data_IF_080129889678
#
_entry.id   IF_080129889678
#
_cell.length_a   1.000
_cell.length_b   1.000
_cell.length_c   1.000
_cell.angle_alpha   90.00
_cell.angle_beta   90.00
_cell.angle_gamma   90.00
#
_symmetry.space_group_name_H-M   'P 1'
#
loop_
_entity.id
_entity.type
_entity.pdbx_description
1 polymer ?
#
# COMPACT_ATOMS: atom_id res chain seq x y z
N UNK A 1 48.84 2.37 16.94
CA UNK A 1 47.72 2.98 16.37
C UNK A 1 47.13 3.63 17.48
N UNK A 2 46.63 5.12 18.04
CA UNK A 2 46.90 5.55 19.03
C UNK A 2 44.98 5.42 18.64
N UNK A 3 44.78 5.08 20.10
CA UNK A 3 43.11 5.01 20.67
C UNK A 3 42.19 5.85 20.08
N UNK A 4 41.32 6.23 19.19
CA UNK A 4 40.74 7.71 18.70
C UNK A 4 39.48 7.37 20.15
N UNK A 5 39.49 8.29 21.16
CA UNK A 5 39.01 8.82 22.04
C UNK A 5 37.61 8.55 21.35
N UNK A 6 35.99 7.61 21.63
CA UNK A 6 35.05 7.47 21.06
C UNK A 6 34.24 8.77 21.59
N UNK A 7 33.41 9.30 20.76
CA UNK A 7 32.90 10.78 20.66
C UNK A 7 32.03 10.76 21.83
N UNK A 8 31.85 11.37 22.63
CA UNK A 8 30.67 10.78 23.87
C UNK A 8 29.19 10.92 23.07
N UNK A 9 28.85 11.54 22.08
CA UNK A 9 27.93 11.22 21.34
C UNK A 9 27.79 9.46 20.80
N UNK A 10 28.92 8.45 20.74
CA UNK A 10 29.06 7.31 20.77
C UNK A 10 29.09 6.79 22.08
N UNK A 11 29.57 7.05 23.05
CA UNK A 11 30.03 6.11 24.26
C UNK A 11 28.72 5.36 24.58
N UNK A 12 27.60 5.91 24.26
CA UNK A 12 25.78 4.89 24.19
C UNK A 12 25.81 4.08 23.45
N UNK A 13 26.28 3.94 22.46
CA UNK A 13 25.95 3.14 20.95
C UNK A 13 27.49 2.15 21.44
N UNK A 14 28.29 1.99 22.34
CA UNK A 14 29.39 0.51 22.65
C UNK A 14 28.62 -0.22 23.95
N UNK A 15 29.00 -1.84 23.87
CA UNK A 15 28.55 -2.48 24.84
C UNK A 15 29.88 -2.84 25.20
N UNK A 16 30.18 -3.23 26.56
CA UNK A 16 31.07 -3.44 27.46
C UNK A 16 31.66 -4.87 26.49
N UNK A 17 31.39 -5.49 26.05
CA UNK A 17 31.42 -6.74 24.92
C UNK A 17 32.04 -6.02 23.42
N UNK A 18 31.77 -4.89 23.37
CA UNK A 18 32.94 -4.21 22.13
C UNK A 18 31.78 -4.26 20.96
N UNK A 19 30.45 -5.15 21.48
CA UNK A 19 29.21 -4.47 20.33
C UNK A 19 28.81 -3.35 20.04
N UNK A 20 28.23 -3.37 18.80
CA UNK A 20 27.71 -1.71 18.52
C UNK A 20 26.50 -1.64 18.55
N UNK A 21 25.30 -0.88 19.44
CA UNK A 21 23.96 -0.86 19.52
C UNK A 21 23.80 0.15 18.53
N UNK A 22 22.97 0.04 17.90
CA UNK A 22 22.19 0.93 16.47
C UNK A 22 21.08 1.08 16.87
N UNK A 23 20.25 2.29 17.09
CA UNK A 23 19.42 3.02 17.52
C UNK A 23 17.91 2.64 16.01
N UNK A 24 16.80 2.30 17.11
CA UNK A 24 16.67 1.92 15.03
C UNK A 24 15.97 3.04 14.28
N UNK A 25 16.16 4.15 14.66
CA UNK A 25 16.29 5.81 13.63
C UNK A 25 17.36 6.17 12.71
N UNK A 26 18.19 4.87 13.91
CA UNK A 26 19.72 5.26 12.62
C UNK A 26 20.01 4.05 11.57
N UNK A 27 18.92 2.86 12.17
CA UNK A 27 19.23 1.63 11.21
C UNK A 27 18.62 1.49 9.69
N UNK A 28 17.87 3.01 9.07
CA UNK A 28 17.70 2.75 7.88
C UNK A 28 18.93 3.77 6.81
N UNK A 29 19.54 4.49 7.35
CA UNK A 29 20.70 5.17 7.09
C UNK A 29 21.83 4.95 7.23
N UNK A 30 22.25 4.15 8.00
CA UNK A 30 23.72 2.93 8.55
C UNK A 30 23.06 1.85 7.07
N UNK A 31 22.13 1.26 7.01
CA UNK A 31 21.77 0.37 5.69
C UNK A 31 21.87 0.53 4.73
N UNK A 32 21.49 1.69 4.35
CA UNK A 32 21.41 2.59 3.02
C UNK A 32 23.07 2.83 2.70
N UNK A 33 23.90 3.18 3.60
CA UNK A 33 25.41 3.66 3.59
C UNK A 33 26.14 1.95 3.23
N UNK A 34 25.80 0.96 3.91
CA UNK A 34 26.46 -0.07 3.51
C UNK A 34 26.37 -0.75 2.31
N UNK A 35 24.57 -0.81 1.97
CA UNK A 35 24.33 -1.33 0.67
C UNK A 35 25.15 -1.00 -0.23
N UNK A 36 25.21 0.41 -0.49
CA UNK A 36 25.55 1.30 -1.40
C UNK A 36 27.07 0.67 -1.71
N UNK A 37 28.08 1.05 -0.45
CA UNK A 37 29.45 0.43 -0.32
C UNK A 37 29.58 -0.71 -1.14
N UNK A 38 28.93 -1.84 0.05
CA UNK A 38 28.87 -3.11 -0.85
C UNK A 38 28.44 -3.67 -1.80
N UNK A 39 27.32 -2.62 -3.03
CA UNK A 39 27.18 -2.96 -4.09
C UNK A 39 28.07 -2.45 -4.89
N UNK A 40 29.04 -1.46 -5.01
CA UNK A 40 29.93 -0.88 -5.18
C UNK A 40 31.09 -1.53 -5.70
N UNK A 41 31.67 -2.56 -4.21
CA UNK A 41 32.47 -3.67 -4.46
C UNK A 41 32.16 -5.02 -4.81
N UNK A 42 31.09 -4.90 -4.87
CA UNK A 42 30.50 -6.02 -5.78
C UNK A 42 30.74 -5.84 -6.99
N UNK A 43 30.23 -4.52 -7.68
CA UNK A 43 30.21 -4.59 -8.91
C UNK A 43 32.01 -4.65 -9.64
N UNK A 44 33.08 -4.10 -8.43
CA UNK A 44 34.22 -4.17 -8.79
C UNK A 44 35.11 -5.27 -9.04
N UNK A 45 34.68 -5.82 -7.99
CA UNK A 45 35.78 -7.71 -7.78
C UNK A 45 34.57 -9.09 -7.55
N UNK A 46 33.63 -8.69 -7.73
CA UNK A 46 32.44 -10.03 -7.90
C UNK A 46 32.38 -9.97 -6.53
N UNK A 47 32.29 -9.30 -5.61
CA UNK A 47 33.07 -9.36 -4.07
C UNK A 47 32.48 -10.47 -3.35
N UNK A 48 33.00 -11.62 -2.43
CA UNK A 48 31.95 -12.58 -1.31
C UNK A 48 31.82 -11.79 -0.29
N UNK A 49 30.61 -11.48 -0.14
CA UNK A 49 30.05 -10.99 1.52
C UNK A 49 30.05 -12.30 2.58
N UNK A 50 30.96 -11.95 3.37
CA UNK A 50 31.08 -12.89 4.99
C UNK A 50 29.42 -13.17 5.31
N UNK A 51 29.52 -14.52 5.38
CA UNK A 51 27.62 -14.60 6.21
C UNK A 51 27.26 -13.88 6.86
N UNK A 52 28.06 -13.57 7.94
CA UNK A 52 27.61 -12.74 9.04
C UNK A 52 27.44 -11.19 8.89
N UNK A 53 28.08 -10.87 7.58
CA UNK A 53 27.71 -9.53 7.12
C UNK A 53 25.84 -9.61 6.39
N UNK A 54 25.92 -11.08 6.14
CA UNK A 54 24.15 -10.94 5.54
C UNK A 54 23.32 -10.90 6.46
N UNK A 55 23.51 -11.37 7.61
CA UNK A 55 22.90 -11.28 8.93
C UNK A 55 22.49 -9.99 9.45
N UNK A 56 23.78 -9.25 9.61
CA UNK A 56 23.88 -8.23 10.12
C UNK A 56 22.94 -7.04 9.40
N UNK A 57 22.98 -7.18 7.75
CA UNK A 57 22.63 -6.16 6.86
C UNK A 57 20.78 -6.38 7.42
N UNK A 58 20.41 -8.15 6.79
CA UNK A 58 18.69 -7.99 7.80
C UNK A 58 18.07 -7.89 8.72
N UNK A 59 19.18 -7.98 9.79
CA UNK A 59 18.66 -7.34 11.11
C UNK A 59 18.69 -6.11 11.21
N UNK A 60 19.78 -4.88 10.21
CA UNK A 60 19.26 -4.31 10.23
C UNK A 60 18.11 -3.47 9.55
N UNK A 61 17.71 -4.16 8.46
CA UNK A 61 16.29 -3.92 7.34
C UNK A 61 15.23 -3.75 8.41
N UNK A 62 14.89 -5.20 9.39
CA UNK A 62 13.84 -5.43 10.20
C UNK A 62 13.93 -4.65 11.10
N UNK A 63 15.13 -3.98 11.55
CA UNK A 63 14.89 -2.75 12.57
C UNK A 63 14.48 -1.52 11.94
N UNK A 64 15.04 -1.27 10.56
CA UNK A 64 14.32 0.11 9.61
C UNK A 64 12.71 -0.14 9.78
N UNK A 65 12.29 -1.26 9.57
CA UNK A 65 10.67 -1.89 9.36
C UNK A 65 10.09 -1.55 10.48
N UNK A 66 10.93 -1.77 11.28
CA UNK A 66 9.67 -1.70 12.56
C UNK A 66 9.70 -0.28 13.36
N UNK A 67 10.71 0.20 13.32
CA UNK A 67 10.76 1.98 13.71
C UNK A 67 9.92 2.55 12.31
N UNK A 68 9.92 2.54 11.56
CA UNK A 68 8.38 2.76 10.38
C UNK A 68 7.45 2.65 10.77
N UNK A 69 7.23 1.13 11.05
CA UNK A 69 5.93 0.61 11.65
C UNK A 69 5.62 1.65 12.98
N UNK A 70 6.45 1.79 13.41
CA UNK A 70 6.07 2.33 15.46
C UNK A 70 5.63 3.76 15.00
N UNK A 71 6.65 4.27 13.72
CA UNK A 71 6.01 5.61 13.69
C UNK A 71 5.21 5.96 13.37
N UNK A 72 3.87 5.09 12.96
CA UNK A 72 2.67 5.59 12.31
C UNK A 72 2.72 5.78 11.08
N UNK A 73 2.48 4.78 9.89
CA UNK A 73 2.14 5.30 8.83
C UNK A 73 0.21 5.78 9.12
N UNK A 74 0.12 7.02 9.58
CA UNK A 74 -1.59 7.63 8.89
C UNK A 74 -1.50 7.12 8.03
N UNK A 75 -2.76 6.28 7.45
CA UNK A 75 -3.14 5.65 6.14
C UNK A 75 -4.00 6.68 5.73
N UNK A 76 -3.31 7.78 5.03
CA UNK A 76 -3.84 8.97 4.32
C UNK A 76 -5.01 8.49 3.29
N UNK A 77 -4.62 7.07 3.27
CA UNK A 77 -6.14 6.35 2.55
C UNK A 77 -7.28 6.62 3.02
N UNK A 78 -8.21 7.50 3.07
CA UNK A 78 -9.48 7.92 3.67
C UNK A 78 -9.64 5.87 3.43
N UNK A 79 -10.69 5.20 4.55
CA UNK A 79 -11.19 4.24 3.77
C UNK A 79 -11.53 3.98 3.17
N UNK A 80 -11.33 3.22 1.68
CA UNK A 80 -12.26 3.27 0.51
C UNK A 80 -13.62 2.80 0.86
N UNK A 81 -14.65 3.43 1.32
CA UNK A 81 -15.68 2.91 1.22
C UNK A 81 -16.41 1.73 0.50
N UNK A 82 -17.11 1.03 0.75
CA UNK A 82 -17.10 -0.32 -0.18
C UNK A 82 -17.08 -0.35 -1.58
N UNK A 83 -16.29 -0.36 -2.48
CA UNK A 83 -15.69 -0.39 -3.64
C UNK A 83 -16.81 -0.92 -4.66
N UNK A 84 -18.27 -0.91 -4.75
CA UNK A 84 -19.42 -0.79 -5.45
C UNK A 84 -18.32 -0.93 -6.68
N UNK A 85 -18.01 -2.43 -7.04
CA UNK A 85 -17.77 -2.33 -8.48
C UNK A 85 -18.62 -2.50 -9.21
N UNK A 86 -18.87 -1.33 -10.35
CA UNK A 86 -19.29 -0.68 -11.15
C UNK A 86 -19.12 -1.98 -12.68
N UNK A 87 -20.41 -2.22 -13.41
CA UNK A 87 -20.38 -2.72 -14.36
C UNK A 87 -20.81 -2.56 -15.53
N UNK A 88 -20.77 -2.95 -16.97
CA UNK A 88 -21.18 -2.28 -17.85
C UNK A 88 -22.93 -2.42 -17.80
N UNK A 89 -23.39 -1.94 -18.88
CA UNK A 89 -25.03 -2.08 -18.98
C UNK A 89 -25.07 -3.73 -19.46
N UNK A 90 -24.28 -4.14 -20.01
CA UNK A 90 -23.95 -5.10 -20.93
C UNK A 90 -24.15 -6.42 -19.46
N UNK A 91 -23.06 -6.55 -19.27
CA UNK A 91 -22.60 -6.93 -17.69
C UNK A 91 -23.58 -6.97 -16.88
N UNK A 92 -24.22 -5.90 -16.34
CA UNK A 92 -25.36 -6.00 -15.74
C UNK A 92 -26.50 -6.80 -16.27
N UNK A 93 -26.92 -6.53 -17.35
CA UNK A 93 -27.86 -7.52 -18.17
C UNK A 93 -28.05 -9.16 -17.87
N UNK A 94 -26.71 -9.38 -18.28
CA UNK A 94 -26.70 -11.04 -18.09
C UNK A 94 -26.76 -11.30 -16.53
N UNK A 95 -26.72 -10.78 -15.94
CA UNK A 95 -26.42 -11.11 -14.34
C UNK A 95 -28.16 -11.03 -14.07
N UNK A 96 -28.97 -9.50 -14.79
CA UNK A 96 -30.48 -9.58 -14.00
C UNK A 96 -31.39 -10.47 -15.13
N UNK A 97 -31.02 -11.05 -15.86
CA UNK A 97 -31.51 -12.03 -17.08
C UNK A 97 -32.47 -11.00 -17.92
N UNK A 98 -31.81 -10.20 -17.99
CA UNK A 98 -32.62 -8.51 -18.98
C UNK A 98 -32.06 -8.53 -20.09
N UNK A 99 -32.31 -8.25 -21.10
CA UNK A 99 -31.71 -7.77 -22.47
C UNK A 99 -31.04 -6.42 -22.10
N UNK A 100 -29.47 -5.92 -22.77
CA UNK A 100 -28.74 -5.37 -22.98
C UNK A 100 -29.85 -3.88 -22.74
N UNK A 101 -30.32 -3.54 -23.62
CA UNK A 101 -31.74 -2.50 -24.22
C UNK A 101 -32.73 -2.00 -23.33
N UNK A 102 -33.17 -3.12 -22.57
CA UNK A 102 -34.08 -2.93 -20.83
C UNK A 102 -33.17 -2.27 -20.14
N UNK A 103 -31.51 -2.79 -19.83
CA UNK A 103 -31.01 -2.33 -19.00
C UNK A 103 -30.41 -0.79 -19.17
N UNK A 104 -30.13 -0.60 -20.18
CA UNK A 104 -29.66 1.05 -20.67
C UNK A 104 -31.40 1.87 -20.61
N UNK A 105 -32.30 1.36 -20.74
CA UNK A 105 -33.93 1.71 -20.84
C UNK A 105 -33.71 2.33 -18.96
N UNK A 106 -33.53 0.99 -18.23
CA UNK A 106 -33.76 1.40 -16.48
C UNK A 106 -32.36 2.36 -16.06
N UNK A 107 -31.39 2.20 -16.83
CA UNK A 107 -30.14 2.88 -16.11
C UNK A 107 -30.98 4.85 -16.79
N UNK A 108 -31.52 4.91 -18.01
CA UNK A 108 -31.85 6.14 -18.39
C UNK A 108 -33.03 7.14 -17.90
N UNK A 109 -34.19 5.93 -16.76
CA UNK A 109 -35.30 6.07 -16.31
C UNK A 109 -34.81 6.22 -14.70
N UNK A 110 -33.42 6.38 -14.51
CA UNK A 110 -33.13 6.06 -13.09
C UNK A 110 -33.94 5.03 -12.45
N UNK A 111 -34.33 4.02 -13.06
CA UNK A 111 -35.01 2.44 -12.21
C UNK A 111 -33.97 1.97 -11.68
N UNK A 112 -32.38 2.03 -12.08
CA UNK A 112 -31.21 1.32 -11.50
C UNK A 112 -30.25 2.95 -11.23
N UNK A 113 -29.96 2.83 -9.96
CA UNK A 113 -28.63 3.57 -9.89
C UNK A 113 -27.60 3.18 -10.74
N UNK A 114 -27.30 3.99 -11.75
CA UNK A 114 -26.61 4.44 -13.27
C UNK A 114 -25.55 5.52 -13.21
N UNK A 115 -24.32 5.62 -13.49
CA UNK A 115 -23.66 6.64 -14.13
C UNK A 115 -23.18 6.53 -15.73
N UNK A 116 -23.36 7.61 -16.14
CA UNK A 116 -22.74 7.59 -17.26
C UNK A 116 -21.15 8.53 -17.80
N UNK A 117 -20.31 7.32 -18.14
CA UNK A 117 -19.14 7.44 -18.33
C UNK A 117 -19.17 7.45 -20.10
N UNK A 118 -18.73 8.83 -20.85
CA UNK A 118 -18.74 9.09 -21.98
C UNK A 118 -20.17 8.45 -22.46
N UNK A 119 -19.74 7.02 -23.55
CA UNK A 119 -20.75 6.68 -24.20
C UNK A 119 -21.99 5.10 -23.28
N UNK A 120 -20.89 5.02 -22.11
CA UNK A 120 -21.13 3.51 -21.65
C UNK A 120 -21.88 4.35 -20.05
N UNK A 121 -22.97 3.24 -19.89
CA UNK A 121 -23.58 3.19 -18.84
C UNK A 121 -22.75 1.94 -17.52
N UNK A 122 -22.37 2.59 -16.47
CA UNK A 122 -22.17 1.74 -15.63
C UNK A 122 -22.68 2.01 -14.10
N UNK A 123 -23.29 0.86 -13.63
CA UNK A 123 -23.86 0.34 -12.83
C UNK A 123 -23.72 -0.37 -11.84
N UNK A 124 -23.97 0.00 -10.99
CA UNK A 124 -23.49 -1.13 -9.37
C UNK A 124 -23.59 -2.49 -9.71
N UNK A 125 -22.58 -3.33 -8.79
CA UNK A 125 -23.17 -4.45 -9.45
C UNK A 125 -24.43 -5.04 -8.95
N UNK A 126 -24.29 -4.57 -7.20
CA UNK A 126 -25.61 -4.80 -6.74
C UNK A 126 -26.80 -3.50 -6.70
N UNK A 127 -26.61 -3.61 -7.62
CA UNK A 127 -27.68 -2.64 -8.06
C UNK A 127 -28.89 -3.46 -8.04
N UNK A 128 -29.86 -3.32 -7.54
CA UNK A 128 -31.33 -3.78 -7.46
C UNK A 128 -32.25 -2.83 -8.35
N UNK A 129 -33.07 -3.29 -9.46
CA UNK A 129 -34.31 -2.66 -9.64
C UNK A 129 -35.47 -1.50 -8.58
N UNK A 130 -34.75 -0.62 -8.66
CA UNK A 130 -36.08 0.03 -8.18
C UNK A 130 -37.48 0.71 -8.44
N UNK A 131 -38.61 -0.02 -8.17
CA UNK A 131 -39.92 -0.10 -8.21
C UNK A 131 -40.12 1.65 -7.96
N UNK A 132 -41.09 2.27 -8.62
CA UNK A 132 -41.85 3.51 -8.31
C UNK A 132 -42.21 3.34 -6.81
N UNK A 133 -42.03 4.42 -6.15
CA UNK A 133 -43.08 4.56 -5.24
C UNK A 133 -44.25 5.28 -5.94
N UNK A 134 -45.46 4.60 -6.11
CA UNK A 134 -46.66 4.90 -6.16
C UNK A 134 -46.89 6.12 -5.87
N UNK A 135 -46.81 7.31 -6.62
CA UNK A 135 -47.42 8.55 -5.85
C UNK A 135 -48.74 8.53 -6.83
N UNK A 136 -49.62 7.65 -5.94
CA UNK A 136 -51.47 7.44 -5.98
C UNK A 136 -51.57 8.43 -4.27
N UNK A 137 -52.21 9.29 -4.82
CA UNK A 137 -53.09 10.17 -3.74
C UNK A 137 -52.05 11.28 -3.18
N UNK A 138 -52.80 12.38 -2.98
CA UNK A 138 -54.01 13.10 -3.65
C UNK A 138 -54.11 14.61 -3.71
N UNK A 139 -54.45 15.77 -4.39
CA UNK A 139 -55.25 16.57 -4.46
C UNK A 139 -55.58 16.83 -5.91
#
# INVERSE_FOLDING_TARGET
>A
MPGGEVPPAAAGLLREDGSVVIPAALAGPVSRILLRDVGARVAVDGGKVAPGVVGLLWALKAAAEREEAAAGFADETPPAGPVSVEVSAGEWAERAGCSPQYARALARTGRVPARRIGRMWLIPESAAIVAPERKDQAA
#
